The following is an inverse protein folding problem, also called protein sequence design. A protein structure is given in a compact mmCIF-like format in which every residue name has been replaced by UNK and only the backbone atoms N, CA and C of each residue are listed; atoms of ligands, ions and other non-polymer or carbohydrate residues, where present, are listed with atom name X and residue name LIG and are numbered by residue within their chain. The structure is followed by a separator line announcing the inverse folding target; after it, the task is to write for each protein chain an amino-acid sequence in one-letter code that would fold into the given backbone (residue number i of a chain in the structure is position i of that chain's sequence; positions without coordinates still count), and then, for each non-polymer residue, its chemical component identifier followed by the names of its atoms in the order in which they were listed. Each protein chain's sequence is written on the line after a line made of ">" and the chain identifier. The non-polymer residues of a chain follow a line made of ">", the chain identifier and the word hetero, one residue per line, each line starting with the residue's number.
data_IF_207124432264
#
_entry.id   IF_207124432264
#
_cell.length_a   1.000
_cell.length_b   1.000
_cell.length_c   1.000
_cell.angle_alpha   90.00
_cell.angle_beta   90.00
_cell.angle_gamma   90.00
#
_symmetry.space_group_name_H-M   'P 1'
#
loop_
_entity.id
_entity.type
_entity.pdbx_description
1 polymer ?
#
# COMPACT_ATOMS: atom_id res chain seq x y z
N UNK A 1 11.70 -22.23 4.20
CA UNK A 1 10.76 -21.77 4.63
C UNK A 1 10.68 -19.91 4.72
N UNK A 2 9.61 -19.62 4.93
CA UNK A 2 9.20 -18.40 4.77
C UNK A 2 10.44 -17.66 6.29
N UNK A 3 11.24 -16.69 5.95
CA UNK A 3 11.14 -15.52 7.11
C UNK A 3 10.26 -14.67 7.75
N UNK A 4 9.31 -14.78 6.39
CA UNK A 4 8.11 -13.57 6.86
C UNK A 4 7.29 -14.01 8.35
N UNK A 5 7.17 -12.76 8.85
CA UNK A 5 6.15 -13.13 9.78
C UNK A 5 5.08 -12.33 9.78
N UNK A 6 3.83 -12.70 9.39
CA UNK A 6 2.95 -12.33 8.89
C UNK A 6 2.22 -11.23 9.56
N UNK A 7 1.73 -10.04 9.16
CA UNK A 7 1.13 -9.04 10.19
C UNK A 7 -0.57 -9.23 9.93
N UNK A 8 -0.76 -8.67 8.55
CA UNK A 8 -2.02 -8.69 7.83
C UNK A 8 -1.88 -9.37 6.38
N UNK A 9 -2.72 -10.04 5.80
CA UNK A 9 -3.05 -10.62 4.61
C UNK A 9 -4.33 -10.61 4.16
N UNK A 10 -4.53 -10.63 2.66
CA UNK A 10 -5.50 -11.07 2.10
C UNK A 10 -5.49 -11.66 0.73
N UNK A 11 -5.72 -12.50 0.51
CA UNK A 11 -5.65 -13.38 -0.68
C UNK A 11 -6.33 -12.48 -2.16
N UNK A 12 -5.87 -12.86 -3.13
CA UNK A 12 -6.20 -12.49 -4.16
C UNK A 12 -7.28 -13.63 -4.98
N UNK A 13 -8.43 -12.87 -4.78
CA UNK A 13 -10.09 -14.11 -5.12
C UNK A 13 -11.10 -13.00 -6.00
N UNK A 14 -11.57 -13.83 -7.14
CA UNK A 14 -12.41 -13.03 -8.00
C UNK A 14 -12.28 -11.83 -8.70
N UNK A 15 -11.04 -11.47 -9.04
CA UNK A 15 -10.48 -10.66 -9.44
C UNK A 15 -10.17 -9.08 -8.56
N UNK A 16 -10.26 -9.30 -7.54
CA UNK A 16 -9.51 -8.53 -6.30
C UNK A 16 -8.22 -8.47 -6.36
N UNK A 17 -7.44 -7.86 -6.09
CA UNK A 17 -6.21 -7.93 -5.56
C UNK A 17 -5.80 -8.63 -4.77
N UNK A 18 -4.52 -9.44 -4.76
CA UNK A 18 -4.53 -9.96 -3.21
C UNK A 18 -3.21 -8.88 -2.10
N UNK A 19 -2.96 -8.95 -0.93
CA UNK A 19 -1.23 -8.02 -0.44
C UNK A 19 -1.39 -9.07 0.83
N UNK A 20 -0.04 -8.66 1.37
CA UNK A 20 0.69 -9.27 2.57
C UNK A 20 1.36 -8.02 2.99
N UNK A 21 1.26 -8.08 4.51
CA UNK A 21 1.95 -6.57 5.46
C UNK A 21 2.79 -8.12 6.56
N UNK A 22 3.81 -7.63 6.38
CA UNK A 22 4.82 -8.40 7.22
C UNK A 22 5.78 -7.63 7.50
N UNK A 23 6.60 -8.68 8.62
CA UNK A 23 8.15 -8.07 8.74
C UNK A 23 8.71 -9.60 8.29
N UNK A 24 10.51 -9.17 8.44
CA UNK A 24 11.54 -10.19 8.06
C UNK A 24 12.22 -10.55 9.23
N UNK A 25 11.64 -11.81 10.04
CA UNK A 25 12.15 -11.94 11.22
C UNK A 25 14.11 -11.91 11.45
N UNK A 26 14.93 -11.86 10.41
CA UNK A 26 16.30 -11.64 10.28
C UNK A 26 16.14 -9.98 9.77
N UNK A 27 15.36 -8.69 9.66
CA UNK A 27 15.40 -7.60 9.78
C UNK A 27 15.98 -7.29 10.62
N UNK A 28 16.97 -6.46 10.97
CA UNK A 28 17.90 -5.63 11.88
C UNK A 28 16.89 -4.22 12.17
N UNK A 29 16.46 -3.72 11.37
CA UNK A 29 15.52 -2.42 11.09
C UNK A 29 14.52 -2.65 11.51
N UNK A 30 13.63 -1.71 12.44
CA UNK A 30 12.06 -1.92 12.35
C UNK A 30 11.44 -1.16 11.59
N UNK A 31 11.05 -2.33 10.40
CA UNK A 31 10.55 -2.19 9.03
C UNK A 31 9.41 -3.31 8.54
N UNK A 32 8.24 -2.70 7.78
CA UNK A 32 7.30 -3.30 7.52
C UNK A 32 7.19 -3.44 5.75
N UNK A 33 6.99 -4.55 5.29
CA UNK A 33 6.92 -4.95 4.18
C UNK A 33 5.08 -4.86 3.51
N UNK A 34 4.74 -4.28 2.67
CA UNK A 34 3.58 -4.24 1.98
C UNK A 34 3.78 -4.47 0.31
N UNK A 35 3.67 -5.97 0.52
CA UNK A 35 3.51 -6.24 -0.92
C UNK A 35 2.31 -6.45 -1.28
N UNK A 36 1.95 -6.15 -2.89
CA UNK A 36 0.82 -5.68 -3.85
C UNK A 36 0.26 -6.57 -4.98
N UNK A 37 -0.02 -7.61 -4.81
CA UNK A 37 -0.49 -8.36 -5.86
C UNK A 37 -1.29 -8.30 -6.51
N UNK A 38 -1.27 -8.00 -8.07
CA UNK A 38 -2.40 -7.48 -9.10
C UNK A 38 -2.52 -6.33 -8.97
N UNK A 39 -2.12 -5.14 -8.32
CA UNK A 39 -2.05 -4.19 -8.30
C UNK A 39 -1.38 -3.14 -9.00
N UNK A 40 -1.92 -2.41 -10.37
CA UNK A 40 -1.09 -1.21 -10.83
C UNK A 40 -0.64 0.15 -9.86
N UNK A 41 0.29 -0.16 -9.36
CA UNK A 41 0.73 1.35 -8.59
C UNK A 41 1.93 1.69 -9.20
N UNK A 42 2.27 2.93 -8.60
CA UNK A 42 2.83 4.02 -9.24
C UNK A 42 3.66 4.56 -7.61
N UNK A 43 5.12 4.59 -7.41
CA UNK A 43 6.04 4.98 -6.30
C UNK A 43 6.75 6.12 -6.91
N UNK A 44 6.31 7.74 -6.08
CA UNK A 44 7.16 8.14 -6.97
C UNK A 44 8.01 9.06 -5.39
N UNK A 45 8.97 9.13 -5.72
CA UNK A 45 9.99 10.01 -4.47
C UNK A 45 9.58 11.53 -4.63
N UNK A 46 9.49 12.26 -3.57
CA UNK A 46 9.09 13.64 -3.45
C UNK A 46 10.12 14.18 -2.93
N UNK A 47 10.52 15.00 -3.17
CA UNK A 47 11.98 16.14 -2.09
C UNK A 47 13.60 15.43 -2.60
N UNK A 48 14.49 15.63 -1.61
CA UNK A 48 15.79 15.51 -1.62
C UNK A 48 16.06 15.20 -0.09
N UNK A 49 16.60 13.45 -0.77
CA UNK A 49 16.83 12.89 0.68
C UNK A 49 18.25 13.53 1.03
N UNK A 50 19.14 13.92 0.19
CA UNK A 50 20.31 14.88 1.35
C UNK A 50 19.51 16.16 2.09
N UNK A 51 18.98 16.26 2.04
CA UNK A 51 18.53 17.71 2.60
C UNK A 51 17.20 17.63 3.90
N UNK A 52 16.82 16.22 4.27
CA UNK A 52 15.99 15.69 4.87
C UNK A 52 14.77 14.38 4.31
N UNK A 53 14.59 14.12 5.32
CA UNK A 53 13.28 12.95 5.15
C UNK A 53 12.38 13.09 4.02
N UNK A 54 12.66 12.00 3.04
CA UNK A 54 11.83 12.53 1.70
C UNK A 54 10.40 12.12 1.73
N UNK A 55 9.57 12.00 0.98
CA UNK A 55 8.16 11.73 0.72
C UNK A 55 8.25 10.90 -0.14
N UNK A 56 7.46 9.66 0.51
CA UNK A 56 7.03 8.71 -0.33
C UNK A 56 5.41 8.92 -0.97
N UNK A 57 5.32 9.03 -2.19
CA UNK A 57 3.48 9.27 -3.03
C UNK A 57 3.45 7.88 -3.59
N UNK A 58 2.63 7.62 -2.83
CA UNK A 58 2.10 6.04 -3.17
C UNK A 58 1.03 6.05 -4.22
N UNK A 59 0.28 5.91 -5.33
CA UNK A 59 -0.65 5.82 -5.93
C UNK A 59 -1.03 4.43 -6.30
N UNK A 60 -2.29 4.76 -5.94
CA UNK A 60 -2.89 3.26 -5.58
C UNK A 60 -4.67 3.51 -6.35
N UNK A 61 -5.25 1.90 -6.78
CA UNK A 61 -6.92 2.19 -6.60
C UNK A 61 -7.67 2.20 -5.76
N UNK A 62 -8.32 2.87 -5.69
CA UNK A 62 -9.43 3.12 -4.75
C UNK A 62 -9.91 1.97 -4.10
N UNK A 63 -10.12 0.65 -4.74
CA UNK A 63 -10.58 -0.56 -4.72
C UNK A 63 -9.61 -1.01 -3.58
N UNK A 64 -8.33 -1.17 -3.45
CA UNK A 64 -6.86 -1.76 -3.15
C UNK A 64 -7.10 -0.59 -1.52
N UNK A 65 -7.10 1.20 -1.71
CA UNK A 65 -7.11 1.78 -0.28
C UNK A 65 -8.03 1.33 0.17
N UNK A 66 -9.45 0.94 -0.05
CA UNK A 66 -10.50 0.60 0.80
C UNK A 66 -9.97 -0.58 1.48
N UNK A 67 -9.02 -2.07 0.75
CA UNK A 67 -9.25 -3.10 1.48
C UNK A 67 -7.76 -2.71 2.64
N UNK A 68 -7.00 -1.89 2.62
CA UNK A 68 -6.48 -2.07 3.04
C UNK A 68 -6.58 -0.60 4.58
N UNK A 69 -7.78 0.03 4.27
CA UNK A 69 -8.07 0.44 5.40
C UNK A 69 -8.12 1.83 5.19
N UNK A 70 -6.98 2.36 4.31
CA UNK A 70 -6.42 3.49 3.98
C UNK A 70 -7.60 4.76 3.74
N UNK A 71 -8.88 4.50 3.37
CA UNK A 71 -10.13 5.28 2.98
C UNK A 71 -11.36 4.23 3.85
N UNK A 72 -12.19 5.30 3.54
CA UNK A 72 -13.65 4.48 4.45
C UNK A 72 -13.98 3.70 3.51
N UNK A 73 -14.89 2.54 3.53
CA UNK A 73 -15.21 1.81 2.52
C UNK A 73 -16.77 2.96 1.36
N UNK A 74 -17.25 3.68 2.32
CA UNK A 74 -18.05 4.10 1.89
C UNK A 74 -17.15 5.54 0.92
N UNK A 75 -16.09 5.77 1.00
CA UNK A 75 -15.45 7.13 0.72
C UNK A 75 -16.25 6.89 -1.24
N UNK A 76 -16.19 7.91 -1.56
CA UNK A 76 -16.42 8.23 -2.99
C UNK A 76 -15.49 9.69 -3.28
N UNK A 77 -15.09 9.88 -4.56
CA UNK A 77 -14.44 11.47 -4.80
C UNK A 77 -15.45 12.14 -4.89
N UNK A 78 -15.14 13.09 -4.51
CA UNK A 78 -16.55 14.20 -4.90
C UNK A 78 -16.16 14.94 -6.19
N UNK A 79 -16.79 14.40 -6.94
CA UNK A 79 -16.92 15.09 -8.36
C UNK A 79 -16.30 16.39 -8.29
N UNK A 80 -15.38 16.55 -9.45
CA UNK A 80 -15.54 18.00 -10.20
C UNK A 80 -16.71 18.01 -11.16
N UNK A 81 -17.74 18.28 -10.69
CA UNK A 81 -18.55 18.48 -11.65
C UNK A 81 -18.17 20.17 -12.00
N UNK A 82 -18.26 20.04 -13.11
CA UNK A 82 -18.25 21.64 -14.08
C UNK A 82 -19.34 21.65 -14.16
N UNK A 83 -19.73 23.01 -13.30
CA UNK A 83 -21.03 23.69 -14.00
C UNK A 83 -20.70 23.91 -15.03
#
# INVERSE_FOLDING_TARGET
>A
MSSRDHIRYQAKEGGQPGWDLYAEIFEPEDVVYLELDGVAAEVTMLGNLERGPGTVLLRLPVATAKQLGLVPPGWKKSGWERE
#
